data_IF_471282106525
#
_entry.id   IF_471282106525
#
_cell.length_a   1.000
_cell.length_b   1.000
_cell.length_c   1.000
_cell.angle_alpha   90.00
_cell.angle_beta   90.00
_cell.angle_gamma   90.00
#
_symmetry.space_group_name_H-M   'P 1'
#
loop_
_entity.id
_entity.type
_entity.pdbx_description
1 polymer ?
#
# COMPACT_ATOMS: atom_id res chain seq x y z
N UNK A 1 2.77 -20.91 28.06
CA UNK A 1 2.29 -18.93 28.25
C UNK A 1 1.63 -19.10 27.45
N UNK A 2 0.00 -17.98 27.58
CA UNK A 2 -1.02 -17.89 26.77
C UNK A 2 -1.47 -18.09 25.01
N UNK A 3 -0.27 -17.46 24.64
CA UNK A 3 -0.08 -18.19 23.25
C UNK A 3 0.84 -19.20 22.49
N UNK A 4 1.36 -20.10 23.10
CA UNK A 4 2.03 -21.33 23.40
C UNK A 4 0.60 -22.22 23.58
N UNK A 5 -0.15 -21.81 24.61
CA UNK A 5 -1.17 -22.87 24.93
C UNK A 5 -2.46 -22.83 23.66
N UNK A 6 -2.07 -21.48 23.03
CA UNK A 6 -3.11 -21.42 21.88
C UNK A 6 -3.15 -22.46 21.00
N UNK A 7 -1.84 -22.62 20.63
CA UNK A 7 -1.28 -22.76 19.39
C UNK A 7 -1.34 -24.47 19.14
N UNK A 8 -1.08 -24.83 20.79
CA UNK A 8 -1.02 -26.03 21.13
C UNK A 8 -2.43 -26.82 21.31
N UNK A 9 -3.38 -26.38 21.56
CA UNK A 9 -4.84 -26.18 21.44
C UNK A 9 -5.25 -25.75 19.89
N UNK A 10 -4.96 -24.96 18.77
CA UNK A 10 -5.16 -25.14 17.97
C UNK A 10 -4.88 -26.56 16.92
N UNK A 11 -3.54 -26.89 16.62
CA UNK A 11 -2.76 -28.18 16.37
C UNK A 11 -3.54 -29.20 17.03
N UNK A 12 -4.23 -29.04 17.98
CA UNK A 12 -5.05 -30.55 19.09
C UNK A 12 -6.60 -30.38 18.19
N UNK A 13 -6.82 -29.64 17.91
CA UNK A 13 -8.17 -29.63 17.21
C UNK A 13 -8.04 -29.61 15.85
N UNK A 14 -7.09 -29.07 15.16
CA UNK A 14 -7.16 -29.41 13.35
C UNK A 14 -6.87 -30.84 13.52
N UNK A 15 -5.86 -31.75 14.45
CA UNK A 15 -5.88 -33.24 14.83
C UNK A 15 -6.89 -33.89 14.92
N UNK A 16 -7.98 -33.36 15.47
CA UNK A 16 -9.69 -33.54 15.85
C UNK A 16 -10.18 -33.97 14.82
N UNK A 17 -10.25 -32.73 13.74
CA UNK A 17 -11.26 -32.22 12.97
C UNK A 17 -11.97 -33.49 12.01
N UNK A 18 -11.12 -35.04 11.53
CA UNK A 18 -11.59 -35.51 11.31
C UNK A 18 -11.95 -36.43 12.03
N UNK A 19 -12.33 -36.64 13.12
CA UNK A 19 -13.10 -37.86 14.42
C UNK A 19 -14.50 -37.25 14.21
N UNK A 20 -15.19 -39.04 14.04
CA UNK A 20 -16.61 -38.77 13.93
C UNK A 20 -17.58 -38.84 15.10
N UNK A 21 -17.84 -36.93 15.20
CA UNK A 21 -18.39 -36.78 16.60
C UNK A 21 -19.03 -35.21 16.53
N UNK A 22 -17.64 -34.17 15.41
CA UNK A 22 -17.99 -32.60 15.86
C UNK A 22 -19.54 -32.08 15.05
N UNK A 23 -20.07 -31.39 15.98
CA UNK A 23 -21.68 -31.07 15.72
C UNK A 23 -21.62 -30.31 14.75
N UNK A 24 -20.20 -30.02 13.76
CA UNK A 24 -20.79 -29.28 12.43
C UNK A 24 -20.65 -29.69 11.33
N UNK A 25 -22.04 -29.46 10.44
CA UNK A 25 -21.38 -29.80 8.72
C UNK A 25 -20.00 -30.04 7.99
N UNK A 26 -20.24 -30.89 7.10
CA UNK A 26 -18.90 -31.07 6.40
C UNK A 26 -18.19 -29.92 5.97
N UNK A 27 -19.41 -28.60 5.27
CA UNK A 27 -18.30 -28.00 5.03
C UNK A 27 -18.12 -26.92 5.84
N UNK A 28 -18.41 -26.46 7.07
CA UNK A 28 -18.06 -26.02 8.22
C UNK A 28 -17.40 -26.49 8.99
N UNK A 29 -16.87 -27.95 8.53
CA UNK A 29 -15.66 -28.14 9.32
C UNK A 29 -13.99 -28.08 8.17
N UNK A 30 -14.40 -28.07 6.65
CA UNK A 30 -13.48 -28.12 5.75
C UNK A 30 -12.81 -26.63 6.21
N UNK A 31 -14.26 -25.58 6.18
CA UNK A 31 -13.89 -24.19 6.40
C UNK A 31 -12.89 -24.26 8.04
N UNK A 32 -13.45 -24.81 8.73
CA UNK A 32 -12.44 -24.64 9.86
C UNK A 32 -11.08 -25.56 9.86
N UNK A 33 -11.13 -26.78 9.30
CA UNK A 33 -9.65 -26.83 8.99
C UNK A 33 -9.04 -26.03 8.27
N UNK A 34 -9.83 -25.48 7.39
CA UNK A 34 -8.45 -24.45 6.53
C UNK A 34 -8.05 -22.76 7.02
N UNK A 35 -9.12 -22.51 8.02
CA UNK A 35 -8.53 -21.28 9.21
C UNK A 35 -7.72 -22.28 10.05
N UNK A 36 -7.59 -23.10 10.40
CA UNK A 36 -6.63 -23.72 11.56
C UNK A 36 -5.30 -23.77 11.49
N UNK A 37 -5.65 -24.40 9.81
CA UNK A 37 -4.06 -24.70 9.23
C UNK A 37 -3.41 -23.47 8.97
N UNK A 38 -4.26 -22.42 8.21
CA UNK A 38 -3.44 -21.02 7.78
C UNK A 38 -3.28 -20.40 9.85
N UNK A 39 -3.92 -20.25 10.86
CA UNK A 39 -3.23 -19.68 11.82
C UNK A 39 -2.18 -20.46 12.07
N UNK A 40 -1.97 -22.05 12.06
CA UNK A 40 -0.63 -22.54 12.07
C UNK A 40 0.53 -22.20 11.03
N UNK A 41 0.08 -22.19 9.72
CA UNK A 41 1.11 -21.84 9.21
C UNK A 41 1.78 -20.55 9.09
N UNK A 42 1.21 -19.38 9.83
CA UNK A 42 1.42 -17.89 9.94
C UNK A 42 1.67 -18.08 11.57
N UNK A 43 1.61 -18.83 12.24
CA UNK A 43 1.68 -18.52 13.97
C UNK A 43 2.74 -17.29 13.65
N UNK A 44 3.97 -17.74 13.50
CA UNK A 44 5.29 -16.77 13.72
C UNK A 44 5.16 -15.21 13.43
N UNK A 45 4.39 -15.35 12.41
CA UNK A 45 4.17 -13.87 12.16
C UNK A 45 2.67 -13.38 12.65
N UNK A 46 1.79 -14.01 13.43
CA UNK A 46 0.76 -13.55 13.47
C UNK A 46 1.13 -12.85 15.61
N UNK A 47 2.10 -13.99 16.10
CA UNK A 47 2.41 -13.59 17.87
C UNK A 47 3.71 -12.47 17.52
N UNK A 48 4.22 -12.10 16.52
CA UNK A 48 4.98 -10.57 16.80
C UNK A 48 5.48 -9.74 17.20
N UNK A 49 4.01 -9.37 17.89
CA UNK A 49 3.48 -8.45 18.96
C UNK A 49 3.75 -8.47 20.18
N UNK A 50 4.00 -9.85 20.44
CA UNK A 50 3.86 -9.88 21.97
C UNK A 50 5.52 -9.94 22.50
N UNK A 51 6.36 -10.30 21.28
CA UNK A 51 7.76 -9.73 21.59
C UNK A 51 8.30 -8.28 21.20
N UNK A 52 7.38 -8.00 20.48
CA UNK A 52 7.64 -6.48 19.88
C UNK A 52 6.47 -5.24 19.86
N UNK A 53 6.29 -4.46 21.39
CA UNK A 53 5.21 -4.00 21.36
C UNK A 53 5.34 -2.78 20.63
N UNK A 54 5.88 -2.22 19.75
CA UNK A 54 5.95 -1.25 18.38
C UNK A 54 5.28 -1.82 17.79
N UNK A 55 4.84 -3.35 17.42
CA UNK A 55 4.10 -3.74 16.58
C UNK A 55 3.00 -3.84 16.84
N UNK A 56 1.84 -3.40 15.68
CA UNK A 56 0.20 -3.39 16.01
C UNK A 56 -0.15 -4.88 16.04
N UNK A 57 -1.30 -5.55 16.83
CA UNK A 57 -1.46 -7.00 16.73
C UNK A 57 -2.21 -6.28 15.10
N UNK A 58 -2.66 -5.58 14.98
CA UNK A 58 -3.61 -5.52 13.37
C UNK A 58 -2.33 -5.28 12.43
N UNK A 59 -3.17 -5.27 11.07
CA UNK A 59 -2.60 -5.05 10.07
C UNK A 59 -3.07 -3.96 9.44
N UNK A 60 -4.48 -2.67 10.02
CA UNK A 60 -4.74 -2.02 9.34
C UNK A 60 -4.24 -0.90 8.28
N UNK A 61 -3.02 -0.72 9.16
CA UNK A 61 -2.19 0.00 8.71
C UNK A 61 -1.58 -0.14 7.17
N UNK A 62 -1.10 -1.58 7.12
CA UNK A 62 -0.91 -2.26 5.91
C UNK A 62 -1.80 -1.80 4.37
N UNK A 63 -2.72 -3.02 5.18
CA UNK A 63 -4.26 -2.87 4.52
C UNK A 63 -4.68 -1.58 3.58
N UNK A 64 -4.82 -0.40 4.85
CA UNK A 64 -5.29 0.85 4.54
C UNK A 64 -4.29 1.30 3.24
N UNK A 65 -2.87 1.04 3.24
CA UNK A 65 -2.29 1.92 2.87
C UNK A 65 -2.02 0.92 1.07
N UNK A 66 -2.74 -0.43 1.12
CA UNK A 66 -2.88 -1.31 -0.82
C UNK A 66 -4.43 -0.85 -0.68
N UNK A 67 -5.07 -0.33 -0.43
CA UNK A 67 -6.70 -0.24 -0.57
C UNK A 67 -6.71 1.04 -1.91
N UNK A 68 -6.02 2.00 -1.75
CA UNK A 68 -5.77 2.80 -2.78
C UNK A 68 -5.80 2.51 -4.28
N UNK A 69 -4.46 1.71 -4.53
CA UNK A 69 -4.34 1.08 -5.79
C UNK A 69 -5.53 -0.37 -6.42
N UNK A 70 -5.74 -0.84 -5.37
CA UNK A 70 -6.92 -1.99 -5.29
C UNK A 70 -8.19 -1.35 -5.94
N UNK A 71 -8.51 -0.29 -5.38
CA UNK A 71 -9.71 0.60 -5.76
C UNK A 71 -9.57 0.93 -6.83
N UNK A 72 -8.53 1.83 -7.37
CA UNK A 72 -7.78 2.30 -8.45
C UNK A 72 -7.67 0.97 -9.83
N UNK A 73 -7.28 -0.03 -9.37
CA UNK A 73 -7.75 -1.37 -10.66
C UNK A 73 -9.53 -1.14 -10.74
N UNK A 74 -10.38 -0.78 -10.14
CA UNK A 74 -11.71 -0.75 -11.15
C UNK A 74 -11.99 0.65 -11.97
N UNK A 75 -11.17 1.67 -11.83
CA UNK A 75 -11.25 2.85 -12.22
C UNK A 75 -10.31 2.86 -13.60
N UNK A 76 -9.37 2.15 -13.32
CA UNK A 76 -7.98 2.19 -14.52
C UNK A 76 -8.34 1.19 -15.55
N UNK A 77 -9.30 0.37 -15.23
CA UNK A 77 -9.62 -1.04 -15.83
C UNK A 77 -8.17 -2.02 -15.86
N UNK A 78 -7.43 -1.67 -14.78
CA UNK A 78 -5.71 -2.43 -14.57
C UNK A 78 -4.99 -2.57 -15.54
N UNK A 79 -3.90 -2.92 -15.50
CA UNK A 79 -2.93 -3.21 -16.69
C UNK A 79 -2.81 -3.66 -17.38
N UNK A 80 -2.81 -3.75 -18.96
CA UNK A 80 -3.26 -4.43 -20.28
C UNK A 80 -1.88 -5.59 -20.70
N UNK A 81 -0.71 -4.95 -19.67
CA UNK A 81 0.40 -5.86 -19.62
C UNK A 81 0.95 -6.15 -18.36
N UNK A 82 1.84 -7.23 -18.14
CA UNK A 82 2.75 -7.84 -17.11
C UNK A 82 3.88 -6.38 -16.69
N UNK A 83 4.30 -5.65 -17.47
CA UNK A 83 5.11 -4.72 -17.47
C UNK A 83 4.52 -3.56 -17.25
N UNK A 84 2.85 -3.24 -17.95
CA UNK A 84 2.50 -2.08 -16.77
C UNK A 84 1.76 -2.14 -15.57
N UNK A 85 1.66 -3.54 -15.26
CA UNK A 85 1.66 -3.59 -13.58
C UNK A 85 2.49 -3.76 -12.80
N UNK A 86 3.93 -3.87 -13.23
CA UNK A 86 5.24 -3.68 -12.81
C UNK A 86 5.33 -2.41 -12.06
N UNK A 87 5.46 -1.36 -13.17
CA UNK A 87 5.26 0.24 -13.26
C UNK A 87 4.17 0.18 -12.32
N UNK A 88 2.81 0.27 -12.77
CA UNK A 88 2.15 0.78 -11.51
C UNK A 88 2.44 0.66 -10.51
N UNK A 89 2.76 -0.98 -9.94
CA UNK A 89 3.73 -0.99 -8.53
C UNK A 89 4.44 -0.18 -8.00
N UNK A 90 5.43 -0.07 -8.96
CA UNK A 90 6.63 0.94 -8.94
C UNK A 90 6.11 2.19 -8.48
N UNK A 91 5.21 2.87 -9.27
CA UNK A 91 4.77 4.19 -8.93
C UNK A 91 3.65 4.25 -7.60
N UNK A 92 3.04 3.24 -7.40
CA UNK A 92 2.19 3.30 -6.15
C UNK A 92 2.99 2.96 -5.01
N UNK A 93 4.45 2.30 -4.90
CA UNK A 93 5.45 2.12 -3.75
C UNK A 93 6.03 3.75 -3.94
N UNK A 94 6.36 4.22 -4.88
CA UNK A 94 7.17 5.27 -4.72
C UNK A 94 6.17 6.65 -4.52
N UNK A 95 5.10 6.77 -4.47
CA UNK A 95 3.84 7.79 -4.27
C UNK A 95 3.30 7.72 -2.74
N UNK A 96 2.95 6.27 -2.15
CA UNK A 96 2.85 6.09 -0.40
C UNK A 96 3.88 6.70 0.13
N UNK A 97 5.49 6.12 -0.48
CA UNK A 97 6.46 6.95 0.22
C UNK A 97 6.55 7.91 0.74
N UNK A 98 6.22 8.88 -0.41
CA UNK A 98 6.35 10.25 -0.77
C UNK A 98 4.61 10.44 0.75
N UNK A 99 3.57 9.99 0.98
CA UNK A 99 2.78 10.24 1.75
C UNK A 99 3.23 9.97 2.87
N UNK A 100 3.89 8.66 2.85
CA UNK A 100 4.40 8.56 4.36
C UNK A 100 5.50 9.61 5.07
N UNK A 101 5.89 10.51 4.23
CA UNK A 101 7.12 11.29 4.34
C UNK A 101 6.34 12.77 4.60
N UNK A 102 4.48 12.61 4.44
CA UNK A 102 3.63 13.58 4.47
C UNK A 102 4.36 15.02 3.24
N UNK A 103 4.91 14.63 2.07
CA UNK A 103 5.00 15.40 1.00
C UNK A 103 3.99 15.19 0.05
N UNK A 104 3.45 15.86 -0.72
CA UNK A 104 2.53 16.19 -1.24
C UNK A 104 3.38 15.67 -2.75
N UNK A 105 2.55 14.39 -3.06
CA UNK A 105 2.71 13.33 -4.30
C UNK A 105 2.71 14.59 -5.88
N UNK A 106 1.78 15.06 -5.44
CA UNK A 106 1.51 16.15 -6.89
C UNK A 106 2.51 17.11 -7.33
N UNK A 107 3.36 18.03 -6.33
CA UNK A 107 4.20 18.83 -6.28
C UNK A 107 5.43 18.03 -6.42
N UNK A 108 5.51 17.17 -5.93
CA UNK A 108 7.08 16.42 -6.27
C UNK A 108 7.02 15.95 -7.99
N UNK A 109 6.15 15.02 -8.47
CA UNK A 109 6.16 14.41 -9.33
C UNK A 109 5.73 15.71 -10.30
N UNK A 110 4.90 16.96 -10.62
CA UNK A 110 5.40 18.54 -11.08
C UNK A 110 7.19 18.25 -11.39
N UNK A 111 7.44 18.66 -10.35
CA UNK A 111 8.84 19.13 -9.97
C UNK A 111 9.98 17.87 -10.82
N UNK A 112 9.55 16.80 -10.59
CA UNK A 112 10.72 15.50 -11.20
C UNK A 112 10.25 15.74 -12.49
N UNK A 113 9.53 15.20 -13.18
CA UNK A 113 9.01 16.10 -14.69
C UNK A 113 9.67 16.80 -15.18
N UNK A 114 9.54 18.16 -14.48
CA UNK A 114 9.84 19.33 -14.70
C UNK A 114 11.66 19.44 -14.74
N UNK A 115 12.13 18.55 -14.27
CA UNK A 115 13.69 18.57 -14.13
C UNK A 115 14.29 17.50 -15.59
N UNK A 116 13.21 16.65 -15.38
CA UNK A 116 13.22 15.21 -16.29
C UNK A 116 13.43 16.17 -17.77
N UNK A 117 12.40 16.97 -17.93
CA UNK A 117 12.24 17.86 -19.42
C UNK A 117 13.24 18.49 -19.10
N UNK A 118 13.81 19.22 -18.93
CA UNK A 118 14.76 20.69 -18.27
C UNK A 118 16.33 19.19 -18.84
N UNK A 119 16.48 18.40 -18.97
CA UNK A 119 17.45 17.42 -18.58
C UNK A 119 17.34 16.50 -20.18
N UNK A 120 16.41 17.17 -21.01
CA UNK A 120 16.48 16.35 -22.06
C UNK A 120 15.85 15.39 -22.53
N UNK A 121 14.62 15.10 -21.71
CA UNK A 121 13.61 14.19 -21.37
C UNK A 121 14.44 12.81 -20.93
N UNK A 122 15.29 12.97 -19.70
CA UNK A 122 15.86 12.45 -18.95
C UNK A 122 16.15 12.39 -17.48
N UNK A 123 16.26 11.44 -16.63
CA UNK A 123 16.23 11.54 -15.42
C UNK A 123 17.25 11.85 -14.93
N UNK A 124 17.13 13.43 -13.62
CA UNK A 124 18.15 13.80 -13.32
C UNK A 124 19.38 12.74 -12.95
N UNK A 125 20.50 13.36 -13.62
CA UNK A 125 21.80 12.60 -12.87
C UNK A 125 22.27 12.86 -11.11
N UNK A 126 21.79 13.50 -10.60
CA UNK A 126 21.29 13.93 -8.85
C UNK A 126 20.05 13.81 -8.67
N UNK A 127 19.66 12.04 -7.56
CA UNK A 127 17.82 12.05 -7.62
C UNK A 127 18.25 12.62 -5.66
N UNK A 128 19.26 13.27 -5.21
CA UNK A 128 18.92 13.54 -3.67
C UNK A 128 18.10 14.55 -3.50
N UNK A 129 17.73 15.63 -4.26
CA UNK A 129 16.35 16.22 -4.46
C UNK A 129 15.32 15.89 -4.83
N UNK A 130 14.75 14.79 -4.52
CA UNK A 130 13.68 13.55 -4.78
C UNK A 130 13.63 12.77 -3.67
N UNK A 131 14.62 12.52 -3.47
CA UNK A 131 14.35 11.34 -2.42
C UNK A 131 14.29 12.20 -0.97
N UNK A 132 13.21 11.49 -0.01
CA UNK A 132 12.83 12.30 1.27
C UNK A 132 13.87 11.95 2.15
N UNK A 133 14.59 11.11 2.31
CA UNK A 133 15.56 11.59 3.11
C UNK A 133 16.83 11.76 2.75
N UNK A 134 16.80 12.36 1.79
CA UNK A 134 18.07 13.51 1.40
C UNK A 134 17.76 14.74 1.21
N UNK A 135 16.36 14.71 1.03
CA UNK A 135 15.85 16.58 0.94
C UNK A 135 16.45 17.13 2.35
N UNK A 136 16.85 18.24 2.03
CA UNK A 136 16.60 19.15 3.41
C UNK A 136 15.18 19.50 4.08
N UNK A 137 14.99 20.57 4.87
CA UNK A 137 14.16 20.78 5.95
C UNK A 137 12.94 21.75 4.52
N UNK A 138 13.85 22.58 3.98
CA UNK A 138 13.25 23.78 3.26
C UNK A 138 12.17 23.08 2.04
N UNK A 139 13.22 22.19 0.89
CA UNK A 139 13.00 21.57 0.30
C UNK A 139 11.42 20.53 0.63
N UNK A 140 11.86 19.79 1.98
CA UNK A 140 10.53 19.37 2.37
C UNK A 140 9.20 20.04 2.69
N UNK A 141 9.64 21.08 3.14
CA UNK A 141 8.73 22.48 3.77
C UNK A 141 7.84 22.51 2.67
N UNK A 142 8.70 23.20 1.57
CA UNK A 142 8.30 23.13 0.26
C UNK A 142 7.29 22.18 -0.37
N UNK A 143 7.60 21.12 -0.88
CA UNK A 143 7.17 19.72 -0.99
C UNK A 143 6.10 19.90 -0.24
N UNK A 144 5.73 20.05 1.25
CA UNK A 144 4.56 19.86 1.88
C UNK A 144 3.54 20.59 1.65
N UNK A 145 3.54 21.60 1.56
CA UNK A 145 2.21 22.57 0.78
C UNK A 145 0.80 22.36 0.21
N UNK A 146 -0.17 22.24 1.05
CA UNK A 146 -1.25 22.07 0.81
C UNK A 146 -1.65 23.02 -1.37
N UNK A 147 -2.38 22.35 -2.14
CA UNK A 147 -2.34 23.13 -3.11
C UNK A 147 -3.42 24.45 -2.93
N UNK A 148 -3.22 25.28 -3.39
CA UNK A 148 -3.66 26.33 -3.20
C UNK A 148 -5.47 25.94 -4.39
N UNK A 149 -6.29 26.09 -3.00
CA UNK A 149 -7.69 25.97 -3.70
C UNK A 149 -8.38 26.47 -5.21
N UNK A 150 -7.52 26.36 -6.53
CA UNK A 150 -8.05 27.09 -7.39
C UNK A 150 -9.33 26.93 -7.67
N UNK A 151 -9.87 28.88 -7.62
CA UNK A 151 -11.21 28.27 -8.06
C UNK A 151 -10.89 28.55 -9.63
N UNK A 152 -12.15 28.21 -10.44
CA UNK A 152 -12.18 28.03 -11.74
C UNK A 152 -11.62 29.06 -12.59
N UNK A 153 -10.32 29.33 -13.18
CA UNK A 153 -10.93 30.51 -13.85
C UNK A 153 -12.08 30.78 -14.44
N UNK A 154 -12.15 32.73 -13.93
CA UNK A 154 -13.61 32.97 -14.00
C UNK A 154 -14.06 33.16 -15.71
N UNK A 155 -12.80 32.98 -16.34
CA UNK A 155 -12.86 33.28 -18.10
C UNK A 155 -12.63 32.03 -18.60
N UNK A 156 -13.66 30.91 -19.42
CA UNK A 156 -13.03 30.17 -20.21
C UNK A 156 -12.19 30.39 -20.81
N UNK A 157 -10.81 29.66 -21.12
CA UNK A 157 -9.92 30.24 -22.41
C UNK A 157 -10.71 30.12 -23.58
N UNK A 158 -10.01 30.90 -24.31
CA UNK A 158 -10.42 30.98 -25.76
C UNK A 158 -10.20 29.78 -26.29
N UNK A 159 -11.44 28.75 -26.91
CA UNK A 159 -11.12 28.05 -27.74
C UNK A 159 -10.95 28.64 -28.98
N UNK A 160 -9.77 28.56 -29.85
CA UNK A 160 -9.04 28.74 -31.21
C UNK A 160 -9.89 28.20 -31.52
N UNK A 161 -10.69 28.88 -32.67
CA UNK A 161 -11.37 28.04 -33.73
C UNK A 161 -10.55 27.93 -34.90
N UNK A 162 -9.73 26.85 -34.97
CA UNK A 162 -8.95 26.40 -36.60
C UNK A 162 -9.42 25.79 -37.29
N UNK A 163 -9.88 26.91 -38.44
CA UNK A 163 -10.58 26.88 -39.58
C UNK A 163 -9.32 25.82 -40.34
#
# INVERSE_FOLDING_TARGET
GRMQDMHEEATRVLAQADAPGAGLSKSARTQQNKVLSSLLDHWSGLSVFVDHPEVPMDNNRGENSIRTPVTGRKNDYGSGSIWSAELAATLFAILQTLVLWGINPRHWLLDYLTACAENGASPPAQIDAFLPWAMDDARRADLRRPYACRAPPAEPLPIGEDT
#
